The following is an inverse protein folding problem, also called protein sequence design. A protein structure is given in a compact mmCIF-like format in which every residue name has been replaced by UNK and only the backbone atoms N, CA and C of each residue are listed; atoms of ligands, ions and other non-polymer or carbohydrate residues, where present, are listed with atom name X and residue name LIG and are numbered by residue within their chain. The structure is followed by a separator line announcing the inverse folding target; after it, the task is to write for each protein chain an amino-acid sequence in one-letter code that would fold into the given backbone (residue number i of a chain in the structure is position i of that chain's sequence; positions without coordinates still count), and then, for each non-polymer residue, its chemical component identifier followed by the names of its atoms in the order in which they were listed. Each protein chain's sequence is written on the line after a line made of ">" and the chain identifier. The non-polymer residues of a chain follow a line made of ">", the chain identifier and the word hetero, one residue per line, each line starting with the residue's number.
data_IF_654027505796
#
_entry.id   IF_654027505796
#
_cell.length_a   1.000
_cell.length_b   1.000
_cell.length_c   1.000
_cell.angle_alpha   90.00
_cell.angle_beta   90.00
_cell.angle_gamma   90.00
#
_symmetry.space_group_name_H-M   'P 1'
#
loop_
_entity.id
_entity.type
_entity.pdbx_description
1 polymer ?
#
# COMPACT_ATOMS: atom_id res chain seq x y z
N UNK A 1 -22.23 16.66 -12.36
CA UNK A 1 -21.89 17.48 -11.73
C UNK A 1 -22.35 17.82 -10.51
N UNK A 2 -23.83 18.66 -11.00
CA UNK A 2 -24.39 19.35 -9.62
C UNK A 2 -25.17 18.22 -8.81
N UNK A 3 -25.65 16.54 -9.69
CA UNK A 3 -25.70 15.64 -9.30
C UNK A 3 -24.53 15.17 -8.14
N UNK A 4 -23.51 14.86 -8.50
CA UNK A 4 -22.56 14.20 -7.70
C UNK A 4 -22.01 15.33 -6.38
N UNK A 5 -21.75 16.15 -6.19
CA UNK A 5 -22.23 17.17 -5.55
C UNK A 5 -23.17 16.73 -4.55
N UNK A 6 -24.38 16.72 -4.99
CA UNK A 6 -25.64 16.70 -4.09
C UNK A 6 -25.20 14.95 -3.01
N UNK A 7 -24.78 14.28 -3.72
CA UNK A 7 -25.03 12.57 -3.39
C UNK A 7 -23.79 12.77 -2.86
N UNK A 8 -22.71 13.34 -2.77
CA UNK A 8 -21.25 13.70 -1.98
C UNK A 8 -21.68 14.33 -0.92
N UNK A 9 -22.80 15.08 -0.76
CA UNK A 9 -22.96 16.35 0.37
C UNK A 9 -21.98 17.72 0.37
N UNK A 10 -21.36 17.63 -0.80
CA UNK A 10 -20.79 19.06 -0.95
C UNK A 10 -21.63 19.84 -2.28
N UNK A 11 -20.79 21.28 -1.93
CA UNK A 11 -21.35 22.72 -3.23
C UNK A 11 -20.65 21.91 -4.35
N UNK A 12 -21.32 22.33 -5.24
CA UNK A 12 -20.98 22.60 -6.52
C UNK A 12 -19.37 23.27 -6.84
N UNK A 13 -19.32 24.49 -6.26
CA UNK A 13 -18.28 25.22 -5.77
C UNK A 13 -17.21 24.39 -5.12
N UNK A 14 -17.56 23.49 -4.07
CA UNK A 14 -16.62 22.76 -3.30
C UNK A 14 -15.73 21.69 -4.28
N UNK A 15 -16.99 21.02 -4.96
CA UNK A 15 -16.16 20.08 -6.32
C UNK A 15 -15.76 20.45 -7.52
N UNK A 16 -15.44 22.17 -7.80
CA UNK A 16 -14.92 22.33 -8.73
C UNK A 16 -13.46 22.54 -8.62
N UNK A 17 -13.31 23.54 -7.14
CA UNK A 17 -12.18 23.41 -6.21
C UNK A 17 -11.13 22.31 -5.88
N UNK A 18 -12.00 21.07 -5.55
CA UNK A 18 -11.25 19.34 -5.83
C UNK A 18 -10.56 18.98 -7.33
N UNK A 19 -11.33 19.60 -8.05
CA UNK A 19 -10.84 19.17 -9.60
C UNK A 19 -9.77 20.10 -9.59
N UNK A 20 -10.04 21.28 -9.43
CA UNK A 20 -8.90 22.59 -9.96
C UNK A 20 -7.60 22.02 -9.07
N UNK A 21 -7.75 21.29 -7.91
CA UNK A 21 -6.73 20.70 -7.13
C UNK A 21 -5.69 19.52 -7.47
N UNK A 22 -6.66 18.71 -8.67
CA UNK A 22 -6.46 17.41 -9.12
C UNK A 22 -6.66 16.33 -8.21
N UNK A 23 -7.78 16.76 -7.30
CA UNK A 23 -8.36 15.88 -6.22
C UNK A 23 -8.88 14.71 -6.65
N UNK A 24 -9.69 14.97 -7.41
CA UNK A 24 -10.60 13.98 -8.51
C UNK A 24 -10.26 14.01 -9.89
N UNK A 25 -10.05 12.91 -10.45
CA UNK A 25 -10.00 12.54 -12.18
C UNK A 25 -10.59 13.09 -12.66
N UNK A 26 -10.18 13.62 -13.83
CA UNK A 26 -11.06 14.57 -14.95
C UNK A 26 -12.50 13.34 -15.35
N UNK A 27 -13.72 14.00 -15.67
CA UNK A 27 -14.67 13.20 -15.88
C UNK A 27 -14.45 12.48 -17.09
N UNK A 28 -15.45 11.69 -17.64
CA UNK A 28 -15.17 11.05 -18.80
C UNK A 28 -16.33 12.10 -19.66
N UNK A 29 -15.70 12.45 -20.77
CA UNK A 29 -16.29 13.52 -21.61
C UNK A 29 -16.99 12.98 -22.48
N UNK A 30 -18.52 12.83 -23.05
CA UNK A 30 -19.00 12.51 -24.00
C UNK A 30 -19.34 13.79 -24.57
N UNK A 31 -19.32 14.22 -25.89
CA UNK A 31 -19.44 15.95 -26.47
C UNK A 31 -19.44 16.79 -25.35
N UNK A 32 -20.42 17.58 -24.87
CA UNK A 32 -19.73 18.13 -24.00
C UNK A 32 -20.49 18.43 -22.43
N UNK A 33 -21.05 17.21 -22.78
CA UNK A 33 -21.34 16.43 -21.06
C UNK A 33 -20.45 15.91 -20.48
N UNK A 34 -19.71 15.87 -19.08
CA UNK A 34 -19.17 15.76 -18.26
C UNK A 34 -19.77 14.53 -17.37
N UNK A 35 -19.77 13.30 -17.73
CA UNK A 35 -20.06 12.00 -16.75
C UNK A 35 -18.86 11.95 -15.90
N UNK A 36 -20.02 11.72 -14.46
CA UNK A 36 -18.80 11.33 -13.64
C UNK A 36 -19.60 10.25 -13.22
N UNK A 37 -19.16 9.11 -12.60
CA UNK A 37 -19.66 7.78 -11.91
C UNK A 37 -19.23 7.46 -10.63
N UNK A 38 -19.33 6.16 -10.11
CA UNK A 38 -19.37 6.10 -9.14
C UNK A 38 -17.83 6.16 -8.26
N UNK A 39 -16.75 5.74 -9.11
CA UNK A 39 -15.62 6.33 -8.86
C UNK A 39 -15.45 7.55 -8.43
N UNK A 40 -16.04 8.69 -8.98
CA UNK A 40 -15.51 10.05 -8.46
C UNK A 40 -16.66 10.39 -7.09
N UNK A 41 -17.68 9.73 -7.18
CA UNK A 41 -18.55 9.27 -5.53
C UNK A 41 -17.69 8.90 -4.56
N UNK A 42 -16.95 7.88 -4.74
CA UNK A 42 -16.06 7.47 -3.78
C UNK A 42 -14.55 8.35 -3.25
N UNK A 43 -14.31 8.63 -4.54
CA UNK A 43 -12.80 9.61 -4.11
C UNK A 43 -13.48 10.72 -2.94
N UNK A 44 -14.44 11.26 -3.98
CA UNK A 44 -15.09 12.74 -2.59
C UNK A 44 -15.24 12.10 -1.42
N UNK A 45 -15.99 11.41 -0.94
CA UNK A 45 -16.16 10.32 0.17
C UNK A 45 -14.79 10.08 1.34
N UNK A 46 -13.86 9.54 0.66
CA UNK A 46 -12.15 9.78 0.75
C UNK A 46 -11.83 10.62 1.23
N UNK A 47 -11.98 11.93 0.39
CA UNK A 47 -11.77 13.25 0.73
C UNK A 47 -12.62 13.90 2.10
N UNK A 48 -13.63 13.71 2.09
CA UNK A 48 -14.43 14.14 3.29
C UNK A 48 -14.03 13.05 4.63
N UNK A 49 -13.93 12.02 4.59
CA UNK A 49 -13.19 11.49 5.94
C UNK A 49 -12.09 12.11 6.18
N UNK A 50 -10.88 12.24 5.03
CA UNK A 50 -9.80 12.41 5.37
C UNK A 50 -9.50 13.92 6.21
N UNK A 51 -10.78 14.69 5.65
CA UNK A 51 -10.84 16.21 5.97
C UNK A 51 -11.03 16.48 7.56
N UNK A 52 -12.27 15.30 7.94
CA UNK A 52 -12.89 15.54 9.24
C UNK A 52 -11.83 15.03 9.99
N UNK A 53 -10.85 13.92 9.68
CA UNK A 53 -9.74 13.45 10.68
C UNK A 53 -8.58 14.60 10.83
N UNK A 54 -8.54 16.04 10.36
CA UNK A 54 -7.66 16.87 10.44
C UNK A 54 -6.88 17.07 9.55
N UNK A 55 -6.93 16.08 8.51
CA UNK A 55 -5.47 16.01 7.21
C UNK A 55 -6.16 17.31 6.17
N UNK A 56 -4.72 18.06 5.91
CA UNK A 56 -4.51 19.05 5.35
C UNK A 56 -5.41 18.77 3.87
N UNK A 57 -6.12 19.85 2.92
CA UNK A 57 -6.54 19.74 1.48
C UNK A 57 -5.08 19.58 0.95
N UNK A 58 -3.71 19.85 1.11
CA UNK A 58 -2.53 19.89 0.26
C UNK A 58 -2.37 18.33 0.54
N UNK A 59 -2.26 17.99 1.99
CA UNK A 59 -1.37 16.95 2.06
C UNK A 59 -2.66 15.47 1.57
N UNK A 60 -3.48 15.95 1.24
CA UNK A 60 -4.87 15.08 0.51
C UNK A 60 -4.62 15.17 -0.62
N UNK A 61 -3.98 16.56 -1.61
CA UNK A 61 -3.77 16.32 -2.81
C UNK A 61 -2.45 15.95 -3.25
N UNK A 62 -1.13 15.70 -2.52
CA UNK A 62 -0.40 14.97 -2.47
C UNK A 62 -0.65 13.75 -2.65
N UNK A 63 -1.47 12.96 -1.47
CA UNK A 63 -2.02 11.76 -1.27
C UNK A 63 -2.17 11.51 -2.84
N UNK A 64 -3.22 12.03 -2.85
CA UNK A 64 -4.27 11.58 -4.21
C UNK A 64 -3.06 11.61 -5.71
N UNK A 65 -2.32 12.58 -6.05
CA UNK A 65 -1.13 12.76 -6.79
C UNK A 65 -0.12 11.56 -6.30
N UNK A 66 0.10 11.22 -5.35
CA UNK A 66 1.08 10.10 -4.90
C UNK A 66 0.23 8.36 -5.50
N UNK A 67 -0.87 8.04 -5.47
CA UNK A 67 -2.10 7.62 -5.59
C UNK A 67 -1.97 7.21 -7.05
N UNK A 68 -1.85 8.22 -7.47
CA UNK A 68 -1.90 8.62 -9.32
C UNK A 68 -0.99 8.17 -10.40
N UNK A 69 0.30 8.42 -9.10
CA UNK A 69 1.05 8.34 -10.17
C UNK A 69 2.20 7.08 -9.89
N UNK A 70 1.39 6.48 -8.32
CA UNK A 70 1.62 5.20 -8.42
C UNK A 70 2.15 4.36 -9.65
N UNK A 71 2.54 3.29 -10.12
CA UNK A 71 2.14 2.32 -10.83
C UNK A 71 1.22 1.10 -10.39
N UNK A 72 0.48 1.29 -11.39
CA UNK A 72 -0.36 0.09 -10.79
C UNK A 72 0.80 -1.02 -10.12
N UNK A 73 0.26 -1.75 -9.41
CA UNK A 73 1.03 -2.73 -8.77
C UNK A 73 0.63 -4.15 -8.79
N UNK A 74 -0.11 -3.90 -9.87
CA UNK A 74 -0.06 -5.12 -11.55
C UNK A 74 0.73 -5.01 -12.24
N UNK A 75 1.14 -4.10 -12.57
CA UNK A 75 2.64 -3.76 -13.42
C UNK A 75 4.08 -4.01 -12.71
N UNK A 76 3.95 -3.18 -11.39
CA UNK A 76 5.10 -3.30 -10.55
C UNK A 76 5.75 -4.23 -10.29
N UNK A 77 4.81 -5.58 -10.00
CA UNK A 77 5.11 -6.82 -9.54
C UNK A 77 5.37 -8.30 -10.50
N UNK A 78 4.50 -7.57 -11.77
CA UNK A 78 4.97 -8.44 -12.81
C UNK A 78 4.35 -10.14 -12.35
N UNK A 79 2.97 -9.52 -11.87
CA UNK A 79 2.73 -10.97 -11.29
C UNK A 79 1.46 -11.37 -12.43
N UNK A 80 2.50 -12.37 -13.38
CA UNK A 80 1.96 -13.07 -14.00
C UNK A 80 2.61 -14.33 -12.65
N UNK A 81 1.37 -15.63 -12.06
CA UNK A 81 1.68 -16.35 -10.98
C UNK A 81 3.50 -17.37 -11.49
N UNK A 82 3.74 -17.04 -10.35
CA UNK A 82 3.33 -17.93 -8.99
C UNK A 82 3.75 -17.04 -7.96
N UNK A 83 3.51 -15.99 -7.33
CA UNK A 83 3.54 -15.08 -6.09
C UNK A 83 2.70 -15.54 -4.45
N UNK A 84 2.84 -16.54 -3.82
CA UNK A 84 2.85 -16.91 -2.35
C UNK A 84 2.05 -15.75 -1.39
N UNK A 85 1.81 -15.21 -2.00
CA UNK A 85 1.33 -13.42 -1.54
C UNK A 85 0.13 -13.26 -1.82
N UNK A 86 -1.53 -13.25 -1.18
CA UNK A 86 -1.90 -12.57 -1.48
C UNK A 86 -2.48 -11.24 -1.32
N UNK A 87 -2.67 -10.74 -2.53
CA UNK A 87 -3.10 -9.08 -2.54
C UNK A 87 -4.18 -8.74 -1.94
N UNK A 88 -4.24 -7.81 -0.84
CA UNK A 88 -5.39 -7.08 -0.85
C UNK A 88 -5.73 -6.02 -1.06
N UNK A 89 -7.60 -5.61 -1.69
CA UNK A 89 -8.27 -4.69 -2.27
C UNK A 89 -8.80 -3.83 -0.98
N UNK A 90 -8.57 -2.81 -0.92
CA UNK A 90 -8.97 -1.98 0.17
C UNK A 90 -9.58 -0.35 0.10
N UNK A 91 -10.75 -0.31 0.51
CA UNK A 91 -11.11 1.04 -0.02
C UNK A 91 -9.99 1.43 1.36
N UNK A 92 -10.44 3.54 0.81
CA UNK A 92 -9.27 4.13 1.79
C UNK A 92 -9.89 4.59 3.43
N UNK A 93 -11.55 4.02 3.07
CA UNK A 93 -11.65 4.00 4.51
C UNK A 93 -11.47 2.93 5.19
N UNK A 94 -11.35 1.53 4.48
CA UNK A 94 -11.03 0.21 5.50
C UNK A 94 -9.30 0.20 5.75
N UNK A 95 -8.69 0.87 4.92
CA UNK A 95 -7.26 1.39 4.85
C UNK A 95 -7.25 1.99 6.45
N UNK A 96 -8.12 3.51 6.40
CA UNK A 96 -7.85 4.38 7.85
C UNK A 96 -8.17 3.90 8.92
N UNK A 97 -9.59 2.96 8.94
CA UNK A 97 -10.20 1.86 10.27
C UNK A 97 -8.89 1.20 10.53
N UNK A 98 -8.37 0.56 9.69
CA UNK A 98 -6.66 -0.50 10.28
C UNK A 98 -5.63 0.04 11.08
N UNK A 99 -5.32 1.64 10.51
CA UNK A 99 -4.41 1.92 11.15
C UNK A 99 -4.74 3.19 12.17
N UNK A 100 -5.80 3.43 12.28
CA UNK A 100 -6.14 4.50 13.08
C UNK A 100 -5.82 5.96 13.76
N UNK A 101 -5.32 6.29 12.62
CA UNK A 101 -5.08 7.90 12.16
C UNK A 101 -3.44 7.70 11.37
N UNK A 102 -2.50 6.84 12.06
CA UNK A 102 -1.21 7.00 11.03
C UNK A 102 -1.55 7.01 9.54
N UNK A 103 -2.04 6.50 8.95
CA UNK A 103 -2.48 6.62 7.79
C UNK A 103 -2.30 8.55 7.38
N UNK A 104 -1.07 8.89 7.29
CA UNK A 104 -0.98 9.96 6.68
C UNK A 104 -0.42 10.16 5.05
N UNK A 105 -0.02 11.14 4.87
CA UNK A 105 0.32 11.30 3.59
C UNK A 105 2.07 11.18 3.24
N UNK A 106 2.87 11.17 4.17
CA UNK A 106 4.53 10.26 4.69
C UNK A 106 4.17 8.82 4.58
N UNK A 107 3.23 8.20 5.79
CA UNK A 107 3.35 6.78 5.60
C UNK A 107 2.69 6.36 4.63
N UNK A 108 1.94 6.63 3.79
CA UNK A 108 1.84 6.35 2.42
C UNK A 108 2.57 6.10 1.33
N UNK A 109 3.17 7.16 1.31
CA UNK A 109 4.36 7.66 0.28
C UNK A 109 5.58 6.73 0.58
N UNK A 110 5.88 6.08 1.41
CA UNK A 110 6.71 5.31 1.76
C UNK A 110 6.37 3.48 2.11
N UNK A 111 5.22 3.41 2.30
CA UNK A 111 4.41 2.19 1.72
C UNK A 111 4.57 1.98 0.67
N UNK A 112 3.89 2.95 -0.33
CA UNK A 112 4.18 2.76 -2.04
C UNK A 112 6.09 3.10 -2.33
N UNK A 113 6.78 3.76 -1.86
CA UNK A 113 8.10 3.49 -2.33
C UNK A 113 8.36 2.07 -1.86
N UNK A 114 8.20 1.36 -0.62
CA UNK A 114 8.38 0.16 -0.60
C UNK A 114 7.54 -0.62 -1.39
N UNK A 115 6.73 -0.10 -2.41
CA UNK A 115 5.66 -1.47 -3.05
C UNK A 115 5.10 -2.08 -2.19
N UNK A 116 4.56 -1.60 -1.24
CA UNK A 116 3.52 -2.47 -0.11
C UNK A 116 2.41 -2.05 -1.00
N UNK A 117 2.00 -0.79 -1.15
CA UNK A 117 0.77 -0.54 -1.83
C UNK A 117 1.14 0.46 -2.88
N UNK A 118 -0.34 -0.17 -3.85
CA UNK A 118 -0.68 0.92 -4.97
C UNK A 118 -2.11 1.10 -4.67
N UNK A 119 -2.33 1.38 -6.44
CA UNK A 119 -3.52 1.46 -6.84
C UNK A 119 -4.06 0.52 -8.06
N UNK A 120 -5.52 0.09 -7.56
CA UNK A 120 -6.15 -0.34 -9.07
C UNK A 120 -7.51 0.28 -9.27
N UNK A 121 -7.23 0.95 -9.92
CA UNK A 121 -8.09 1.94 -10.10
C UNK A 121 -8.19 3.13 -8.71
N UNK A 122 -9.53 3.01 -8.23
CA UNK A 122 -9.93 3.93 -7.10
C UNK A 122 -9.46 2.97 -6.35
N UNK A 123 -9.48 1.52 -5.41
CA UNK A 123 -8.72 0.67 -4.66
C UNK A 123 -7.10 1.02 -4.44
N UNK A 124 -7.25 1.10 -3.10
CA UNK A 124 -5.93 0.35 -2.48
C UNK A 124 -5.42 -0.80 -2.79
N UNK A 125 -4.76 -1.23 -3.25
CA UNK A 125 -4.36 -2.62 -2.92
C UNK A 125 -2.55 -2.76 -2.44
N UNK A 126 -3.07 -3.37 -1.22
CA UNK A 126 -2.13 -4.11 -0.48
C UNK A 126 -1.08 -5.40 -1.19
N UNK A 127 0.13 -5.58 -1.42
CA UNK A 127 0.44 -6.72 -1.79
C UNK A 127 0.43 -7.77 -1.38
N UNK A 128 0.16 -8.14 0.07
CA UNK A 128 0.11 -8.91 0.60
C UNK A 128 -0.75 -9.24 2.36
N UNK A 129 -1.57 -9.73 2.50
CA UNK A 129 -2.54 -9.67 3.39
C UNK A 129 -1.75 -9.72 4.67
N UNK A 130 -0.59 -11.04 4.68
CA UNK A 130 -0.10 -11.33 6.00
C UNK A 130 0.64 -10.08 6.74
N UNK A 131 1.18 -8.79 5.62
CA UNK A 131 2.07 -8.19 6.13
C UNK A 131 1.13 -6.82 6.35
N UNK A 132 -0.02 -6.88 5.80
CA UNK A 132 -1.20 -5.83 6.26
C UNK A 132 -1.54 -6.31 7.34
N UNK A 133 -1.97 -7.15 7.78
CA UNK A 133 -2.28 -7.68 9.16
C UNK A 133 -1.41 -7.76 10.07
N UNK A 134 -0.01 -7.89 10.29
CA UNK A 134 1.21 -7.94 11.25
C UNK A 134 1.25 -6.41 11.15
N UNK A 135 1.45 -5.34 10.50
CA UNK A 135 1.81 -4.05 10.58
C UNK A 135 0.40 -3.43 11.19
N UNK A 136 -1.05 -3.64 10.81
CA UNK A 136 -1.94 -2.93 11.36
C UNK A 136 -1.82 -3.55 13.56
N UNK A 137 -1.31 -5.38 13.38
CA UNK A 137 -1.09 -5.52 14.57
C UNK A 137 -0.31 -4.51 15.52
N UNK A 138 1.00 -4.30 14.96
CA UNK A 138 2.10 -3.38 15.25
C UNK A 138 1.81 -2.17 15.69
N UNK A 139 0.98 -1.09 15.11
CA UNK A 139 0.30 -0.31 15.35
C UNK A 139 -0.19 0.02 16.08
N UNK A 140 -1.55 -0.80 17.11
CA UNK A 140 -2.27 -1.20 17.77
C UNK A 140 -1.53 -1.33 19.38
N UNK A 141 -0.30 -1.88 18.80
CA UNK A 141 0.57 -2.15 19.88
C UNK A 141 0.99 -1.14 20.46
N UNK A 142 0.73 0.56 19.45
CA UNK A 142 1.52 1.50 19.96
C UNK A 142 2.93 1.87 19.44
N UNK A 143 3.01 0.92 18.26
CA UNK A 143 4.41 1.56 17.61
C UNK A 143 3.97 2.38 16.24
N UNK A 144 4.56 3.34 16.15
CA UNK A 144 4.16 4.33 15.16
C UNK A 144 4.15 3.55 13.31
N UNK A 145 3.82 4.02 12.68
CA UNK A 145 3.73 3.12 11.54
C UNK A 145 4.98 3.29 10.64
N UNK A 146 5.51 4.74 10.71
CA UNK A 146 6.56 5.32 10.24
C UNK A 146 7.68 4.17 10.40
N UNK A 147 8.35 4.38 12.00
CA UNK A 147 9.05 3.18 12.33
C UNK A 147 8.97 1.76 12.25
N UNK A 148 7.38 1.20 11.79
CA UNK A 148 7.39 0.31 10.94
C UNK A 148 7.94 0.23 9.70
N UNK A 149 7.20 1.08 9.39
CA UNK A 149 7.99 1.32 7.37
C UNK A 149 9.70 1.36 7.32
N UNK A 150 10.20 2.11 8.31
CA UNK A 150 11.36 2.09 8.51
C UNK A 150 12.40 0.96 8.97
N UNK A 151 12.00 -0.47 9.58
CA UNK A 151 11.83 -1.11 10.06
C UNK A 151 11.53 -2.00 8.35
N UNK A 152 10.97 -2.05 7.96
CA UNK A 152 10.13 -2.78 6.89
C UNK A 152 11.86 -2.97 6.07
N UNK A 153 11.66 -1.63 5.55
CA UNK A 153 12.91 -0.75 4.43
C UNK A 153 13.88 -1.70 4.36
N UNK A 154 14.54 -1.95 5.76
CA UNK A 154 15.57 -2.52 6.11
C UNK A 154 15.64 -3.88 6.00
N UNK A 155 14.53 -4.69 6.63
CA UNK A 155 14.26 -6.09 6.42
C UNK A 155 13.89 -6.46 4.79
N UNK A 156 13.65 -5.45 3.73
CA UNK A 156 13.26 -5.91 2.68
C UNK A 156 14.84 -5.93 2.09
N UNK A 157 15.88 -4.85 2.10
CA UNK A 157 17.30 -4.71 1.83
C UNK A 157 17.59 -6.40 2.52
N UNK A 158 17.53 -6.90 3.67
CA UNK A 158 18.22 -8.07 3.78
C UNK A 158 17.43 -9.44 3.11
N UNK A 159 16.32 -8.93 3.24
CA UNK A 159 15.49 -9.96 2.32
C UNK A 159 15.99 -10.38 0.88
N UNK A 160 16.15 -9.00 0.19
CA UNK A 160 16.70 -9.23 -0.94
C UNK A 160 18.15 -9.67 -1.29
N UNK A 161 19.11 -9.56 0.05
CA UNK A 161 20.16 -10.19 0.32
C UNK A 161 20.35 -11.36 0.42
N UNK A 162 19.40 -12.43 0.86
CA UNK A 162 19.01 -13.73 1.60
C UNK A 162 18.76 -13.98 0.26
N UNK A 163 17.32 -13.85 -0.76
CA UNK A 163 17.20 -14.13 -1.73
C UNK A 163 18.31 -14.26 -3.11
N UNK A 164 19.13 -13.31 -3.29
CA UNK A 164 20.21 -13.28 -3.67
C UNK A 164 21.33 -14.56 -3.96
N UNK A 165 21.57 -14.62 -2.31
CA UNK A 165 22.21 -15.97 -1.88
C UNK A 165 21.60 -17.42 -2.22
N UNK A 166 20.72 -17.40 -1.74
CA UNK A 166 19.64 -18.68 -2.02
C UNK A 166 19.88 -18.44 -3.85
N UNK A 167 19.22 -17.95 -4.52
CA UNK A 167 19.42 -18.27 -5.85
C UNK A 167 20.51 -18.50 -6.50
N UNK A 168 21.58 -18.05 -5.98
CA UNK A 168 22.92 -18.17 -6.31
C UNK A 168 23.09 -19.73 -6.08
N UNK A 169 23.18 -20.21 -4.87
CA UNK A 169 23.26 -21.71 -4.55
C UNK A 169 22.59 -22.85 -5.18
N UNK A 170 21.21 -22.36 -5.37
CA UNK A 170 20.36 -23.01 -6.48
C UNK A 170 20.57 -22.63 -7.83
N UNK A 171 20.99 -21.84 -8.16
CA UNK A 171 21.46 -21.78 -9.86
C UNK A 171 22.88 -22.36 -9.83
N UNK A 172 23.65 -22.72 -9.09
CA UNK A 172 25.01 -23.43 -8.90
C UNK A 172 24.61 -24.54 -9.33
N UNK A 173 23.94 -25.59 -8.36
CA UNK A 173 23.69 -26.83 -8.32
C UNK A 173 22.32 -27.85 -8.51
N UNK A 174 21.27 -27.01 -8.95
CA UNK A 174 19.58 -27.38 -9.83
C UNK A 174 19.61 -26.39 -11.19
N UNK A 175 18.46 -27.21 -11.75
CA UNK A 175 17.93 -26.55 -13.16
C UNK A 175 17.27 -25.28 -13.02
N UNK A 176 17.44 -24.74 -13.88
CA UNK A 176 16.38 -22.92 -13.63
C UNK A 176 15.06 -22.98 -13.09
N UNK A 177 14.34 -24.18 -13.36
CA UNK A 177 12.96 -24.77 -12.98
C UNK A 177 12.63 -24.94 -11.56
N UNK A 178 13.87 -24.82 -10.92
CA UNK A 178 14.18 -25.27 -9.17
C UNK A 178 13.82 -24.43 -8.56
N UNK A 179 14.06 -23.17 -8.44
CA UNK A 179 13.78 -21.70 -7.72
C UNK A 179 12.23 -22.19 -7.43
N UNK A 180 11.30 -22.09 -8.04
CA UNK A 180 9.74 -22.07 -7.61
C UNK A 180 9.44 -23.00 -6.80
N UNK A 181 10.36 -24.43 -7.02
CA UNK A 181 10.14 -25.75 -5.87
C UNK A 181 11.04 -25.60 -4.83
N UNK A 182 12.01 -24.67 -4.68
CA UNK A 182 13.08 -24.49 -3.73
C UNK A 182 12.70 -23.31 -2.61
N UNK A 183 12.15 -22.73 -2.87
CA UNK A 183 11.50 -21.02 -2.89
C UNK A 183 11.06 -21.45 -1.09
N UNK A 184 9.88 -22.78 -0.81
CA UNK A 184 9.53 -22.81 0.26
C UNK A 184 10.92 -23.08 1.41
N UNK A 185 12.10 -23.66 0.67
CA UNK A 185 12.86 -24.33 1.92
C UNK A 185 13.65 -23.35 2.19
N UNK A 186 14.02 -22.11 1.44
CA UNK A 186 14.74 -21.10 1.82
C UNK A 186 14.13 -20.10 2.63
N UNK A 187 12.58 -20.12 2.58
CA UNK A 187 11.90 -19.10 3.57
C UNK A 187 12.43 -20.08 5.08
N UNK A 188 11.68 -21.12 4.96
CA UNK A 188 11.97 -22.26 6.19
C UNK A 188 12.95 -21.59 7.10
N UNK A 189 14.44 -21.85 6.39
CA UNK A 189 16.15 -21.30 6.87
C UNK A 189 16.01 -20.08 6.82
N UNK A 190 15.23 -18.85 6.73
CA UNK A 190 15.00 -17.70 7.27
C UNK A 190 14.19 -17.38 8.15
N UNK A 191 13.20 -17.86 8.55
CA UNK A 191 12.13 -18.09 9.45
C UNK A 191 13.39 -18.69 10.53
N UNK A 192 13.97 -19.83 10.58
CA UNK A 192 14.50 -20.18 11.91
C UNK A 192 15.74 -19.93 12.25
N UNK A 193 16.48 -18.81 11.23
CA UNK A 193 17.54 -18.12 11.79
C UNK A 193 17.69 -16.54 12.25
N UNK A 194 16.35 -16.18 11.91
CA UNK A 194 15.44 -15.21 12.49
C UNK A 194 15.18 -15.44 13.70
N UNK A 195 14.41 -16.54 14.54
CA UNK A 195 13.93 -16.85 15.43
C UNK A 195 15.38 -17.34 16.67
N UNK A 196 16.62 -17.47 15.96
CA UNK A 196 17.25 -18.23 16.91
C UNK A 196 18.05 -17.34 17.01
N UNK A 197 18.10 -15.65 15.61
CA UNK A 197 18.83 -14.43 16.01
C UNK A 197 18.11 -13.97 17.54
N UNK A 198 16.96 -14.06 17.35
CA UNK A 198 15.86 -12.89 18.48
C UNK A 198 16.34 -13.52 20.22
N UNK A 199 16.42 -15.13 20.10
CA UNK A 199 16.72 -15.90 20.99
C UNK A 199 18.20 -15.15 21.84
N UNK A 200 19.03 -15.12 20.79
CA UNK A 200 20.27 -14.43 21.15
C UNK A 200 20.04 -13.27 21.26
N UNK A 201 19.78 -12.45 21.25
CA UNK A 201 19.47 -10.77 21.80
C UNK A 201 18.62 -11.19 22.81
N UNK A 202 17.88 -11.40 23.08
CA UNK A 202 16.45 -11.48 24.53
C UNK A 202 17.55 -12.12 25.29
N UNK A 203 18.22 -13.44 25.47
CA UNK A 203 19.17 -13.59 26.27
C UNK A 203 20.72 -12.52 26.76
N UNK A 204 20.83 -11.97 25.77
CA UNK A 204 21.94 -10.64 26.18
C UNK A 204 21.44 -9.67 27.21
N UNK A 205 20.51 -9.64 27.17
CA UNK A 205 19.54 -8.21 27.91
C UNK A 205 18.93 -8.60 29.24
N UNK A 206 19.40 -9.99 29.27
CA UNK A 206 19.61 -10.48 31.36
C UNK A 206 21.04 -10.65 31.72
#
# INVERSE_FOLDING_TARGET
>A
MEELARIAGITVRTLRFYRERRLIPPPRREGRIAWYDDHHLARLRTIAALLERGHTLNGIAELAEALDNGRDVADLLGVAPPTEEEPVRLTPEELAARFEGEVTPENLAAAMTLGYVGTDGDEIVHISRRLLDVSSALVREGIPLAEVLTAAARVREHADALAALFADVIGRHAPEDSLQRLRPLARSVVEAELSLAMDRRLSKQD
#
